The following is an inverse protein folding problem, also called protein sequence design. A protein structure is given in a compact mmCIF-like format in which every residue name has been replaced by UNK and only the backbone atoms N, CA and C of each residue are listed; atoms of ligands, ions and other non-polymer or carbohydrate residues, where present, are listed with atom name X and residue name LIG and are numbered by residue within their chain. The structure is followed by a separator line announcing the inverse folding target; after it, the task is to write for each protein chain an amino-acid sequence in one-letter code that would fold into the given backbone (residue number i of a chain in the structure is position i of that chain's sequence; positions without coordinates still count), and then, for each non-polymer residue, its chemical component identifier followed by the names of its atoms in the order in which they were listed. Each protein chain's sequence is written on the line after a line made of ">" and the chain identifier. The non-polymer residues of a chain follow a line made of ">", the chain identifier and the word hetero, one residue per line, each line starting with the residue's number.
data_IF_195954730057
#
_entry.id   IF_195954730057
#
_cell.length_a   1.000
_cell.length_b   1.000
_cell.length_c   1.000
_cell.angle_alpha   90.00
_cell.angle_beta   90.00
_cell.angle_gamma   90.00
#
_symmetry.space_group_name_H-M   'P 1'
#
loop_
_entity.id
_entity.type
_entity.pdbx_description
1 polymer ?
#
# COMPACT_ATOMS: atom_id res chain seq x y z
N UNK A 1 19.51 25.06 -12.16
CA UNK A 1 19.02 24.82 -11.36
C UNK A 1 19.77 24.57 -10.04
N UNK A 2 19.26 25.31 -8.60
CA UNK A 2 19.64 25.09 -7.41
C UNK A 2 19.88 24.06 -7.07
N UNK A 3 21.19 23.44 -6.68
CA UNK A 3 21.51 22.17 -6.30
C UNK A 3 20.88 21.41 -5.42
N UNK A 4 19.84 22.13 -4.24
CA UNK A 4 18.56 21.70 -3.71
C UNK A 4 17.51 21.50 -4.31
N UNK A 5 16.98 22.09 -5.50
CA UNK A 5 16.15 21.59 -6.29
C UNK A 5 16.56 20.48 -6.98
N UNK A 6 17.78 19.80 -7.44
CA UNK A 6 18.09 18.14 -8.24
C UNK A 6 17.99 17.75 -7.28
N UNK A 7 18.11 18.04 -5.69
CA UNK A 7 18.23 16.85 -4.37
C UNK A 7 16.75 16.22 -3.97
N UNK A 8 15.91 17.53 -4.31
CA UNK A 8 14.01 17.44 -4.48
C UNK A 8 13.65 16.57 -5.52
N UNK A 9 14.04 16.74 -6.10
CA UNK A 9 13.42 15.83 -7.91
C UNK A 9 13.01 14.11 -7.43
N UNK A 10 11.68 14.10 -7.91
CA UNK A 10 11.37 12.50 -7.34
C UNK A 10 12.24 11.00 -7.16
N UNK A 11 12.81 11.46 -8.96
CA UNK A 11 13.77 10.18 -8.75
C UNK A 11 15.30 10.34 -7.74
N UNK A 12 15.59 11.66 -7.64
CA UNK A 12 16.94 11.57 -6.85
C UNK A 12 16.35 11.40 -5.43
N UNK A 13 15.12 12.17 -4.83
CA UNK A 13 14.97 11.68 -3.86
C UNK A 13 14.25 10.37 -3.12
N UNK A 14 13.73 9.55 -4.24
CA UNK A 14 13.29 7.99 -3.96
C UNK A 14 14.62 7.26 -4.42
N UNK A 15 15.67 7.51 -4.63
CA UNK A 15 16.94 6.42 -3.98
C UNK A 15 17.46 6.95 -3.31
N UNK A 16 17.50 8.21 -2.46
CA UNK A 16 18.30 8.52 -1.69
C UNK A 16 17.80 8.19 -0.33
N UNK A 17 16.42 8.12 0.05
CA UNK A 17 15.35 7.30 0.72
C UNK A 17 15.67 5.85 0.58
N UNK A 18 16.05 5.39 -0.14
CA UNK A 18 15.84 3.91 -0.32
C UNK A 18 17.50 3.36 0.24
N UNK A 19 18.75 4.24 -0.69
CA UNK A 19 20.23 3.96 -0.21
C UNK A 19 20.18 4.24 1.59
N UNK A 20 19.31 5.48 2.34
CA UNK A 20 18.84 5.34 3.75
C UNK A 20 18.48 4.26 4.22
N UNK A 21 17.29 3.23 3.62
CA UNK A 21 16.44 2.37 4.47
C UNK A 21 17.36 1.23 4.37
N UNK A 22 17.86 1.16 3.18
CA UNK A 22 18.96 -0.01 3.23
C UNK A 22 20.26 -0.17 3.95
N UNK A 23 20.72 1.53 4.01
CA UNK A 23 22.22 1.69 4.84
C UNK A 23 21.64 1.42 6.41
N UNK A 24 20.67 1.46 7.10
CA UNK A 24 19.44 1.67 8.28
C UNK A 24 19.85 0.13 8.34
N UNK A 25 19.26 -0.73 7.46
CA UNK A 25 18.83 -1.93 7.66
C UNK A 25 20.08 -3.13 7.87
N UNK A 26 21.54 -2.87 6.87
CA UNK A 26 22.47 -3.08 7.29
C UNK A 26 23.29 -2.52 8.47
N UNK A 27 23.19 -1.39 9.03
CA UNK A 27 24.16 -1.26 10.02
C UNK A 27 23.01 -1.93 11.11
N UNK A 28 21.65 -2.31 11.34
CA UNK A 28 20.29 -2.85 11.92
C UNK A 28 21.27 -4.61 12.24
N UNK A 29 21.81 -5.33 11.12
CA UNK A 29 21.87 -6.47 10.71
C UNK A 29 23.20 -6.47 11.41
N UNK A 30 24.19 -5.46 11.38
CA UNK A 30 25.57 -5.60 11.54
C UNK A 30 26.09 -4.98 13.42
N UNK A 31 25.10 -4.59 13.63
CA UNK A 31 24.47 -4.37 15.26
C UNK A 31 23.98 -6.05 16.28
N UNK A 32 23.64 -6.41 14.92
CA UNK A 32 22.95 -7.87 15.76
C UNK A 32 23.33 -8.55 15.77
N UNK A 33 23.52 -9.27 17.16
CA UNK A 33 24.43 -10.23 17.58
C UNK A 33 24.14 -11.48 16.37
N UNK A 34 25.00 -12.30 16.13
CA UNK A 34 25.04 -13.19 15.08
C UNK A 34 23.90 -14.51 15.34
N UNK A 35 23.18 -14.66 14.39
CA UNK A 35 21.62 -16.28 14.92
C UNK A 35 22.52 -17.65 14.90
N UNK A 36 22.52 -17.78 15.80
CA UNK A 36 22.56 -18.95 16.56
C UNK A 36 21.61 -19.93 16.20
N UNK A 37 21.57 -20.90 14.72
CA UNK A 37 20.00 -21.26 14.21
C UNK A 37 19.87 -22.49 15.21
N UNK A 38 18.93 -22.24 15.98
CA UNK A 38 18.42 -23.29 17.12
C UNK A 38 17.34 -23.87 16.19
N UNK A 39 16.42 -24.93 16.10
CA UNK A 39 15.22 -25.55 15.01
C UNK A 39 14.20 -24.27 16.13
N UNK A 40 14.25 -24.30 17.19
CA UNK A 40 13.12 -22.95 17.64
C UNK A 40 13.16 -22.27 17.25
N UNK A 41 14.06 -21.55 17.63
CA UNK A 41 13.96 -20.01 17.29
C UNK A 41 13.60 -19.50 15.16
N UNK A 42 13.78 -20.91 14.56
CA UNK A 42 13.46 -20.73 12.90
C UNK A 42 12.10 -21.43 12.84
N UNK A 43 11.03 -21.69 13.83
CA UNK A 43 10.25 -22.30 13.85
C UNK A 43 9.08 -20.53 14.19
N UNK A 44 7.44 -20.93 13.50
CA UNK A 44 6.74 -19.35 13.51
C UNK A 44 6.62 -19.94 14.93
N UNK A 45 5.54 -18.62 15.47
CA UNK A 45 5.34 -18.56 16.91
C UNK A 45 4.51 -18.96 17.16
N UNK A 46 3.10 -19.73 17.81
CA UNK A 46 2.48 -20.52 18.07
C UNK A 46 1.97 -20.51 19.25
N UNK A 47 2.45 -19.77 20.23
CA UNK A 47 2.37 -20.03 21.89
C UNK A 47 2.70 -21.31 22.76
N UNK A 48 3.72 -21.91 21.50
CA UNK A 48 4.70 -22.83 21.96
C UNK A 48 4.59 -24.05 21.75
N UNK A 49 3.25 -24.03 20.59
CA UNK A 49 2.59 -25.28 20.22
C UNK A 49 3.30 -25.64 18.65
N UNK A 50 3.51 -27.09 18.45
CA UNK A 50 4.35 -27.29 17.65
C UNK A 50 3.29 -27.44 16.71
N UNK A 51 2.71 -26.29 15.70
CA UNK A 51 1.63 -26.01 14.75
C UNK A 51 2.55 -26.38 13.57
N UNK A 52 2.34 -26.65 12.18
CA UNK A 52 2.79 -26.94 11.27
C UNK A 52 2.08 -25.32 10.49
N UNK A 53 3.37 -24.53 9.78
CA UNK A 53 3.32 -23.52 8.98
C UNK A 53 2.01 -24.05 7.81
N UNK A 54 0.98 -23.84 8.06
CA UNK A 54 0.09 -24.42 6.86
C UNK A 54 -0.66 -22.67 6.28
N UNK A 55 -0.29 -22.61 4.97
CA UNK A 55 -0.94 -21.49 4.15
C UNK A 55 -2.69 -21.43 4.48
N UNK A 56 -3.14 -20.97 5.03
CA UNK A 56 -4.42 -21.05 5.51
C UNK A 56 -5.04 -19.83 4.53
N UNK A 57 -6.48 -20.24 4.36
CA UNK A 57 -7.36 -19.20 3.26
C UNK A 57 -8.23 -18.69 4.49
N UNK A 58 -7.73 -16.97 4.63
CA UNK A 58 -8.67 -16.91 5.93
C UNK A 58 -9.93 -15.90 4.82
N UNK A 59 -10.86 -15.79 5.48
CA UNK A 59 -12.09 -15.47 5.08
C UNK A 59 -11.60 -13.96 4.52
N UNK A 60 -11.09 -13.37 3.70
CA UNK A 60 -11.26 -11.95 3.20
C UNK A 60 -12.42 -11.08 3.07
N UNK A 61 -14.12 -11.25 3.49
CA UNK A 61 -14.75 -10.72 2.61
C UNK A 61 -15.02 -9.94 2.84
N UNK A 62 -15.06 -8.92 4.04
CA UNK A 62 -15.37 -7.54 4.29
C UNK A 62 -13.82 -7.02 3.55
N UNK A 63 -11.93 -7.67 3.92
CA UNK A 63 -11.22 -6.90 3.28
C UNK A 63 -11.18 -6.37 2.05
N UNK A 64 -11.50 -7.76 1.26
CA UNK A 64 -12.30 -7.97 -0.27
C UNK A 64 -12.77 -6.07 -0.60
N UNK A 65 -14.29 -6.01 0.13
CA UNK A 65 -15.31 -5.32 -0.09
C UNK A 65 -14.34 -3.67 0.14
N UNK A 66 -13.33 -3.35 0.94
CA UNK A 66 -12.88 -2.28 1.55
C UNK A 66 -11.60 -2.36 0.44
N UNK A 67 -10.83 -3.15 0.38
CA UNK A 67 -9.94 -3.44 -0.96
C UNK A 67 -10.34 -2.65 -2.14
N UNK A 68 -11.77 -3.04 -2.71
CA UNK A 68 -12.24 -2.51 -4.23
C UNK A 68 -13.06 -1.25 -3.58
N UNK A 69 -13.41 -1.25 -2.41
CA UNK A 69 -14.22 0.73 -2.31
C UNK A 69 -12.97 1.51 -2.44
N UNK A 70 -11.62 1.74 -1.80
CA UNK A 70 -10.76 2.36 -1.82
C UNK A 70 -9.97 2.34 -3.47
N UNK A 71 -9.84 1.15 -4.16
CA UNK A 71 -9.31 1.20 -5.11
C UNK A 71 -10.22 2.27 -6.38
N UNK A 72 -11.71 2.01 -6.39
CA UNK A 72 -12.38 3.25 -7.00
C UNK A 72 -11.95 4.54 -6.83
N UNK A 73 -12.79 4.59 -4.99
CA UNK A 73 -12.08 5.87 -4.46
C UNK A 73 -10.93 6.45 -4.90
N UNK A 74 -9.47 5.96 -5.35
CA UNK A 74 -8.56 5.84 -5.37
C UNK A 74 -8.53 6.73 -7.01
N UNK A 75 -8.98 5.91 -8.05
CA UNK A 75 -9.15 5.72 -9.03
C UNK A 75 -10.03 7.47 -9.17
N UNK A 76 -11.22 7.65 -8.91
CA UNK A 76 -11.91 8.40 -8.70
C UNK A 76 -11.36 9.76 -8.11
N UNK A 77 -10.56 9.74 -7.13
CA UNK A 77 -10.01 10.77 -7.16
C UNK A 77 -8.56 11.48 -7.40
N UNK A 78 -7.88 10.80 -8.37
CA UNK A 78 -6.92 10.75 -9.11
C UNK A 78 -7.46 11.54 -10.85
N UNK A 79 -8.82 11.01 -11.75
CA UNK A 79 -9.44 11.37 -12.47
C UNK A 79 -10.09 12.84 -11.89
N UNK A 80 -10.57 13.00 -11.08
CA UNK A 80 -11.21 14.22 -10.11
C UNK A 80 -9.80 15.28 -10.28
N UNK A 81 -8.84 15.14 -9.73
CA UNK A 81 -7.87 16.05 -9.64
C UNK A 81 -7.23 16.51 -10.92
N UNK A 82 -7.39 15.74 -11.91
CA UNK A 82 -6.88 15.58 -13.39
C UNK A 82 -7.60 16.65 -14.62
N UNK A 83 -8.65 16.52 -14.01
CA UNK A 83 -9.95 17.27 -14.84
C UNK A 83 -9.23 18.81 -14.86
N UNK A 84 -9.45 19.33 -16.00
CA UNK A 84 -8.95 20.50 -16.28
C UNK A 84 -9.99 21.49 -15.83
N UNK A 85 -9.85 22.77 -15.36
CA UNK A 85 -11.39 23.55 -14.90
C UNK A 85 -11.86 24.41 -16.96
N UNK A 86 -13.05 24.08 -16.39
CA UNK A 86 -14.03 24.35 -17.59
C UNK A 86 -15.05 24.09 -18.20
N UNK A 87 -15.54 23.57 -19.01
CA UNK A 87 -16.77 23.14 -19.45
C UNK A 87 -16.94 21.65 -19.65
N UNK A 88 -15.99 20.92 -19.39
CA UNK A 88 -15.33 19.79 -19.08
C UNK A 88 -15.63 19.19 -17.46
N UNK A 89 -15.33 20.33 -16.83
CA UNK A 89 -15.94 19.52 -15.11
C UNK A 89 -17.11 19.40 -15.09
N UNK A 90 -17.97 19.73 -16.11
CA UNK A 90 -19.64 18.96 -15.82
C UNK A 90 -19.59 17.48 -15.64
N UNK A 91 -18.66 16.73 -16.91
CA UNK A 91 -18.48 15.68 -17.02
C UNK A 91 -18.24 14.84 -15.59
N UNK A 92 -17.00 15.79 -14.93
CA UNK A 92 -16.45 15.04 -13.73
C UNK A 92 -17.83 15.06 -12.83
N UNK A 93 -19.18 15.69 -12.88
CA UNK A 93 -19.64 15.18 -11.57
C UNK A 93 -20.75 14.36 -12.22
N UNK A 94 -21.00 13.97 -13.46
CA UNK A 94 -21.29 12.64 -14.20
C UNK A 94 -20.63 11.64 -13.63
N UNK A 95 -19.20 11.75 -13.52
CA UNK A 95 -18.11 10.95 -13.51
C UNK A 95 -18.33 10.21 -12.03
N UNK A 96 -18.52 11.31 -11.00
CA UNK A 96 -19.04 10.79 -9.60
C UNK A 96 -20.04 10.55 -9.59
N UNK A 97 -21.24 10.77 -10.10
CA UNK A 97 -22.10 10.27 -10.15
C UNK A 97 -22.26 8.85 -10.10
N UNK A 98 -21.62 8.05 -11.43
CA UNK A 98 -21.31 6.93 -11.67
C UNK A 98 -20.89 5.88 -10.95
N UNK A 99 -20.02 6.44 -10.23
CA UNK A 99 -18.84 6.08 -8.91
C UNK A 99 -19.43 5.90 -7.87
N UNK A 100 -20.73 7.03 -7.34
CA UNK A 100 -21.56 7.09 -6.78
C UNK A 100 -22.04 5.91 -6.50
N UNK A 101 -22.59 5.41 -7.93
CA UNK A 101 -23.62 4.46 -8.22
C UNK A 101 -22.79 2.65 -7.90
N UNK A 102 -21.60 2.58 -8.23
CA UNK A 102 -21.08 1.47 -8.55
C UNK A 102 -20.35 1.28 -6.84
N UNK A 103 -20.26 2.17 -6.33
CA UNK A 103 -19.92 2.04 -4.86
C UNK A 103 -21.40 1.65 -4.23
N UNK A 104 -22.20 1.88 -4.04
CA UNK A 104 -23.77 1.21 -3.77
C UNK A 104 -24.15 0.01 -4.22
N UNK A 105 -23.61 -0.32 -5.83
CA UNK A 105 -23.74 -1.48 -6.20
C UNK A 105 -22.70 -2.58 -5.17
N UNK A 106 -21.92 -2.09 -4.58
CA UNK A 106 -20.52 -2.93 -3.80
C UNK A 106 -21.03 -3.00 -2.69
N UNK A 107 -21.35 -2.45 -1.58
CA UNK A 107 -22.15 -2.31 -0.65
C UNK A 107 -23.41 -2.83 -0.54
N UNK A 108 -24.43 -3.13 -1.59
CA UNK A 108 -25.38 -4.06 -1.20
C UNK A 108 -25.64 -4.65 -1.97
N UNK A 109 -24.64 -5.49 -1.99
CA UNK A 109 -24.04 -7.15 -2.68
C UNK A 109 -23.95 -7.82 -1.51
N UNK A 110 -25.12 -8.42 -1.41
CA UNK A 110 -25.11 -9.41 -0.27
C UNK A 110 -24.43 -10.65 -0.31
#
# INVERSE_FOLDING_TARGET
>A
MNGLQFLLSPPVAFFFFLAVAALLYALGRAMAPGLNRTPGKLTTYACGEDIPGVKVQFGYRLFYVFALFFTIMHVAALVMATIPIGKIAYLGIIYLALIFLAILALITRD
#
